data_IF_761762962742
#
_entry.id   IF_761762962742
#
_cell.length_a   1.000
_cell.length_b   1.000
_cell.length_c   1.000
_cell.angle_alpha   90.00
_cell.angle_beta   90.00
_cell.angle_gamma   90.00
#
_symmetry.space_group_name_H-M   'P 1'
#
loop_
_entity.id
_entity.type
_entity.pdbx_description
1 polymer ?
#
# COMPACT_ATOMS: atom_id res chain seq x y z
N UNK A 1 9.37 -35.85 -13.57
CA UNK A 1 10.43 -34.36 -13.41
C UNK A 1 10.38 -33.96 -15.19
N UNK A 2 9.74 -32.67 -14.86
CA UNK A 2 10.07 -31.74 -16.14
C UNK A 2 9.89 -30.32 -16.01
N UNK A 3 11.22 -30.18 -15.91
CA UNK A 3 11.51 -28.48 -15.79
C UNK A 3 10.73 -27.68 -16.47
N UNK A 4 9.75 -26.44 -15.49
CA UNK A 4 10.27 -24.92 -15.63
C UNK A 4 10.69 -24.51 -16.88
N UNK A 5 9.55 -23.35 -17.41
CA UNK A 5 9.37 -21.91 -18.15
C UNK A 5 7.79 -21.20 -17.77
N UNK A 6 8.44 -20.45 -16.34
CA UNK A 6 7.41 -19.27 -16.58
C UNK A 6 8.28 -18.49 -17.11
N UNK A 7 7.97 -18.06 -17.85
CA UNK A 7 8.19 -16.52 -18.87
C UNK A 7 7.24 -15.79 -17.97
N UNK A 8 7.86 -15.13 -16.65
CA UNK A 8 7.21 -13.53 -16.11
C UNK A 8 8.19 -13.05 -17.54
N UNK A 9 7.02 -12.04 -18.11
CA UNK A 9 7.06 -10.63 -19.20
C UNK A 9 7.43 -9.79 -17.47
N UNK A 10 8.91 -9.01 -17.36
CA UNK A 10 8.91 -7.79 -16.24
C UNK A 10 7.99 -6.85 -17.54
N UNK A 11 6.86 -6.46 -17.14
CA UNK A 11 6.26 -5.52 -18.23
C UNK A 11 7.09 -4.23 -17.43
N UNK A 12 7.86 -4.23 -18.23
CA UNK A 12 8.69 -2.29 -17.91
C UNK A 12 7.60 -1.37 -17.19
N UNK A 13 6.46 -1.44 -16.72
CA UNK A 13 5.72 -0.18 -16.61
C UNK A 13 4.97 0.47 -15.37
N UNK A 14 6.17 -0.15 -14.41
CA UNK A 14 6.53 0.67 -13.35
C UNK A 14 6.26 1.90 -13.14
N UNK A 15 5.07 2.67 -13.91
CA UNK A 15 4.98 4.13 -14.34
C UNK A 15 4.34 4.69 -13.40
N UNK A 16 2.93 4.11 -13.31
CA UNK A 16 1.60 4.67 -12.87
C UNK A 16 1.49 4.43 -11.22
N UNK A 17 1.74 3.33 -11.08
CA UNK A 17 1.65 2.66 -9.21
C UNK A 17 1.29 3.11 -8.40
N UNK A 18 2.61 3.97 -8.23
CA UNK A 18 3.15 5.10 -7.22
C UNK A 18 1.63 5.66 -6.17
N UNK A 19 0.72 5.82 -6.97
CA UNK A 19 -0.82 6.46 -6.21
C UNK A 19 -0.89 4.90 -5.12
N UNK A 20 -1.17 4.18 -5.69
CA UNK A 20 -2.07 2.74 -5.30
C UNK A 20 -1.00 1.98 -3.97
N UNK A 21 0.58 2.35 -4.19
CA UNK A 21 1.30 1.98 -3.06
C UNK A 21 1.30 1.81 -1.33
N UNK A 22 0.42 3.07 -1.14
CA UNK A 22 0.47 4.16 -0.11
C UNK A 22 -0.77 2.64 0.82
N UNK A 23 -1.89 2.03 0.01
CA UNK A 23 -2.64 1.13 0.99
C UNK A 23 -2.41 -0.61 0.24
N UNK A 24 -1.57 -0.43 0.08
CA UNK A 24 -1.00 -2.00 -0.43
C UNK A 24 -0.74 -2.80 1.09
N UNK A 25 -1.33 -4.25 1.55
CA UNK A 25 -1.26 -4.92 2.84
C UNK A 25 0.43 -5.18 2.81
N UNK A 26 1.34 -4.90 4.11
CA UNK A 26 2.09 -5.37 4.95
C UNK A 26 3.00 -6.02 3.96
N UNK A 27 2.45 -7.26 3.58
CA UNK A 27 3.15 -8.76 3.03
C UNK A 27 3.48 -8.38 0.96
N UNK A 28 3.27 -7.09 0.59
CA UNK A 28 2.93 -6.35 -0.53
C UNK A 28 4.36 -6.93 -1.50
N UNK A 29 5.87 -6.80 -0.51
CA UNK A 29 6.99 -7.27 -0.85
C UNK A 29 7.24 -8.45 -1.29
N UNK A 30 6.39 -9.60 -0.59
CA UNK A 30 6.51 -10.64 -0.40
C UNK A 30 5.39 -11.53 -1.21
N UNK A 31 4.87 -10.76 -1.35
CA UNK A 31 3.36 -11.07 -3.05
C UNK A 31 4.05 -10.45 -4.00
N UNK A 32 4.76 -9.50 -4.62
CA UNK A 32 5.55 -9.39 -6.01
C UNK A 32 6.98 -10.10 -5.57
N UNK A 33 7.17 -10.76 -4.70
CA UNK A 33 8.62 -11.42 -5.11
C UNK A 33 7.96 -12.87 -5.23
N UNK A 34 6.68 -12.98 -5.47
CA UNK A 34 6.11 -14.22 -5.03
C UNK A 34 6.53 -15.33 -4.11
N UNK A 35 6.73 -14.56 -2.73
CA UNK A 35 6.73 -15.31 -1.45
C UNK A 35 5.57 -15.47 -0.79
N UNK A 36 4.11 -14.62 -1.17
CA UNK A 36 3.06 -15.08 -0.65
C UNK A 36 2.01 -14.82 -1.98
N UNK A 37 0.81 -15.63 -1.63
CA UNK A 37 -0.09 -15.48 -2.99
C UNK A 37 -0.80 -14.57 -2.28
N UNK A 38 -1.50 -13.38 -3.61
CA UNK A 38 -2.08 -12.21 -3.31
C UNK A 38 -3.63 -12.91 -3.03
N UNK A 39 -4.58 -13.06 -2.04
CA UNK A 39 -5.71 -13.19 -1.81
C UNK A 39 -6.69 -12.25 -1.02
N UNK A 40 -8.65 -12.47 -0.68
CA UNK A 40 -9.03 -11.53 -0.41
C UNK A 40 -8.52 -10.76 1.19
N UNK A 41 -7.86 -11.27 2.06
CA UNK A 41 -7.62 -11.01 3.15
C UNK A 41 -6.23 -9.76 3.04
N UNK A 42 -6.04 -9.99 1.97
CA UNK A 42 -5.06 -8.50 1.65
C UNK A 42 -6.06 -7.38 1.19
N UNK A 43 -6.79 -7.86 0.86
CA UNK A 43 -7.93 -6.19 0.09
C UNK A 43 -8.39 -5.89 1.43
N UNK A 44 -8.96 -6.96 2.28
CA UNK A 44 -9.47 -6.43 3.81
C UNK A 44 -8.55 -5.37 4.68
N UNK A 45 -7.25 -6.05 4.13
CA UNK A 45 -5.92 -4.96 5.48
C UNK A 45 -5.63 -3.88 4.08
N UNK A 46 -6.10 -3.65 2.95
CA UNK A 46 -5.56 -2.38 2.45
C UNK A 46 -7.03 -1.57 2.63
N UNK A 47 -7.52 -1.80 3.28
CA UNK A 47 -9.29 -1.23 3.12
C UNK A 47 -8.81 -0.53 5.03
N UNK A 48 -8.48 -1.34 5.59
CA UNK A 48 -8.30 -1.20 6.92
C UNK A 48 -6.75 0.13 7.08
N UNK A 49 -6.12 -0.22 5.78
CA UNK A 49 -5.09 0.84 5.51
C UNK A 49 -5.72 2.63 5.30
N UNK A 50 -6.98 2.33 4.22
CA UNK A 50 -7.48 3.40 4.05
C UNK A 50 -8.22 4.41 5.27
N UNK A 51 -8.39 2.86 6.27
CA UNK A 51 -9.55 3.90 7.42
C UNK A 51 -8.00 4.48 8.45
N UNK A 52 -7.08 3.93 8.29
CA UNK A 52 -5.94 4.60 9.01
C UNK A 52 -5.44 5.99 8.43
N UNK A 53 -5.02 5.93 7.28
CA UNK A 53 -5.35 7.28 6.46
C UNK A 53 -6.17 7.98 6.80
N UNK A 54 -7.10 7.94 6.43
CA UNK A 54 -8.82 8.76 7.14
C UNK A 54 -8.70 9.63 8.20
N UNK A 55 -8.10 8.72 9.45
CA UNK A 55 -7.83 8.65 10.86
C UNK A 55 -6.57 9.84 11.43
N UNK A 56 -5.21 9.26 10.18
CA UNK A 56 -4.75 9.97 10.68
C UNK A 56 -4.72 11.66 9.93
N UNK A 57 -5.42 11.49 9.34
CA UNK A 57 -5.47 13.40 8.59
C UNK A 57 -6.73 13.57 9.07
N UNK A 58 -8.07 13.54 9.57
CA UNK A 58 -9.38 13.97 9.49
C UNK A 58 -9.38 13.53 10.85
N UNK A 59 -8.87 13.23 11.93
CA UNK A 59 -9.53 12.94 13.48
C UNK A 59 -8.37 13.69 14.14
N UNK A 60 -8.96 14.11 15.20
CA UNK A 60 -8.06 14.23 16.69
C UNK A 60 -7.57 13.21 16.98
N UNK A 61 -6.36 12.82 16.64
CA UNK A 61 -5.62 11.69 17.19
C UNK A 61 -4.47 11.94 18.34
N UNK A 62 -3.91 11.46 18.94
CA UNK A 62 -2.98 11.53 20.30
C UNK A 62 -1.64 10.89 19.92
N UNK A 63 -1.19 10.60 18.19
CA UNK A 63 0.17 9.91 17.69
C UNK A 63 0.86 10.41 17.82
N UNK A 64 2.15 10.61 18.44
CA UNK A 64 3.36 11.39 18.96
C UNK A 64 3.70 12.29 17.92
N UNK A 65 3.62 11.79 16.73
CA UNK A 65 4.06 11.98 15.61
C UNK A 65 3.08 13.10 14.79
N UNK A 66 1.88 13.39 15.26
CA UNK A 66 0.94 14.05 14.52
C UNK A 66 0.34 14.14 13.55
N UNK A 67 0.40 15.19 12.74
CA UNK A 67 0.55 15.03 11.69
C UNK A 67 0.90 14.89 10.59
N UNK A 68 2.61 14.72 11.26
CA UNK A 68 3.20 13.52 10.48
C UNK A 68 3.37 12.22 10.03
N UNK A 69 2.56 11.64 10.97
CA UNK A 69 1.77 10.32 11.00
C UNK A 69 1.78 9.63 9.48
N UNK A 70 0.76 10.45 9.14
CA UNK A 70 0.49 10.14 7.38
C UNK A 70 1.32 9.57 6.88
N UNK A 71 2.39 11.37 6.77
CA UNK A 71 3.25 10.74 5.74
C UNK A 71 4.78 9.61 6.19
N UNK A 72 4.96 9.65 7.43
CA UNK A 72 5.98 8.85 7.91
C UNK A 72 5.09 7.10 7.86
N UNK A 73 3.93 7.12 7.85
CA UNK A 73 3.46 5.75 7.52
C UNK A 73 3.13 5.19 6.29
N UNK A 74 2.65 6.46 5.80
CA UNK A 74 2.44 5.87 3.93
C UNK A 74 3.61 6.73 2.73
N UNK A 75 4.91 6.85 3.32
CA UNK A 75 5.86 7.23 2.57
C UNK A 75 6.11 7.11 0.94
N UNK A 76 5.56 7.99 0.45
CA UNK A 76 5.27 7.81 -1.41
C UNK A 76 6.86 7.17 -1.88
N UNK A 77 6.38 6.48 -2.68
CA UNK A 77 8.31 6.24 -3.56
C UNK A 77 9.27 5.32 -2.83
N UNK A 78 8.77 4.84 -1.42
CA UNK A 78 9.91 4.32 -0.80
C UNK A 78 8.95 2.39 -0.22
N UNK A 79 8.69 1.97 -0.90
CA UNK A 79 8.25 0.79 -0.36
C UNK A 79 8.36 0.09 0.91
N UNK A 80 10.05 -0.08 0.61
CA UNK A 80 10.89 -0.90 1.66
C UNK A 80 10.47 -0.03 3.17
N UNK A 81 10.61 1.13 2.98
CA UNK A 81 10.14 2.03 4.40
C UNK A 81 8.45 2.03 5.03
N UNK A 82 8.03 2.10 3.68
CA UNK A 82 6.48 1.89 3.66
C UNK A 82 6.22 0.89 4.67
N UNK A 83 6.23 -0.69 4.31
CA UNK A 83 6.23 -1.74 4.57
C UNK A 83 6.70 -2.09 6.17
N UNK A 84 8.23 -1.39 6.46
CA UNK A 84 8.80 -1.51 7.71
C UNK A 84 7.43 -0.27 8.85
N UNK A 85 7.44 0.36 8.52
CA UNK A 85 6.01 1.19 9.20
C UNK A 85 5.11 1.03 9.65
N UNK A 86 4.66 0.15 8.32
CA UNK A 86 3.49 -0.49 8.67
C UNK A 86 3.74 -2.16 9.44
N UNK A 87 4.45 -2.93 9.57
CA UNK A 87 4.75 -3.69 10.08
C UNK A 87 4.91 -3.14 11.83
N UNK A 88 5.71 -2.17 11.76
CA UNK A 88 6.02 -1.50 13.32
C UNK A 88 4.85 -1.07 13.47
N UNK A 89 3.47 -0.44 12.81
CA UNK A 89 2.19 0.53 13.33
C UNK A 89 1.55 -0.98 14.23
N UNK A 90 1.25 -2.67 13.09
CA UNK A 90 0.39 -3.61 13.19
C UNK A 90 1.21 -3.83 14.77
N UNK A 91 2.62 -4.03 14.82
CA UNK A 91 2.68 -4.76 16.59
C UNK A 91 3.01 -3.95 17.61
N UNK A 92 2.46 -2.59 17.28
CA UNK A 92 2.44 -1.51 18.53
C UNK A 92 1.14 -2.17 19.74
N UNK A 93 1.10 -2.02 20.91
CA UNK A 93 -0.06 -2.01 21.38
C UNK A 93 -0.69 -0.86 21.46
N UNK A 94 -1.98 -0.40 20.47
CA UNK A 94 -3.25 0.72 20.77
C UNK A 94 -1.97 1.64 19.57
N UNK A 95 -1.76 1.54 18.71
CA UNK A 95 -0.75 2.96 18.13
C UNK A 95 -1.40 4.21 17.77
N UNK A 96 -2.87 4.15 18.17
CA UNK A 96 -3.08 5.79 17.96
C UNK A 96 -4.55 5.95 18.86
N UNK A 97 -5.06 6.83 19.26
CA UNK A 97 -6.52 6.61 20.01
C UNK A 97 -6.57 8.42 19.49
N UNK A 98 -8.36 8.12 19.05
CA UNK A 98 -9.13 9.70 18.69
C UNK A 98 -9.80 10.06 19.58
N UNK A 99 -9.26 11.12 20.17
CA UNK A 99 -9.88 11.97 21.42
C UNK A 99 -11.11 11.92 20.85
N UNK A 100 -12.25 11.90 22.35
CA UNK A 100 -13.58 11.91 22.55
C UNK A 100 -14.18 11.11 21.19
N UNK A 101 -13.66 10.24 20.36
CA UNK A 101 -14.72 8.79 20.00
C UNK A 101 -13.93 7.92 19.91
N UNK A 102 -14.39 7.00 21.37
CA UNK A 102 -13.98 5.49 21.74
C UNK A 102 -14.29 4.22 20.95
N UNK A 103 -15.28 4.72 20.06
CA UNK A 103 -15.72 3.21 19.71
C UNK A 103 -14.68 2.87 18.46
N UNK A 104 -14.49 4.64 17.58
CA UNK A 104 -13.52 3.92 16.63
C UNK A 104 -12.03 4.03 16.89
N UNK A 105 -11.59 4.24 18.17
CA UNK A 105 -10.63 3.72 18.62
C UNK A 105 -10.73 2.56 19.46
N UNK A 106 -11.91 2.05 19.96
CA UNK A 106 -11.55 0.12 19.94
C UNK A 106 -11.93 -0.43 18.46
N UNK A 107 -12.52 0.07 17.22
CA UNK A 107 -12.50 -0.49 15.83
C UNK A 107 -11.20 -0.50 15.41
N UNK A 108 -10.57 0.63 15.80
CA UNK A 108 -8.64 1.03 15.14
C UNK A 108 -8.02 -0.38 15.90
N UNK A 109 -7.72 -0.23 17.07
CA UNK A 109 -6.94 -1.46 17.93
C UNK A 109 -7.24 -2.82 17.58
N UNK A 110 -9.01 -3.32 17.38
CA UNK A 110 -9.30 -4.43 16.88
C UNK A 110 -8.60 -5.07 15.59
N UNK A 111 -8.82 -4.09 14.44
CA UNK A 111 -8.78 -4.41 13.78
C UNK A 111 -7.27 -4.61 13.08
N UNK A 112 -6.26 -3.38 14.04
CA UNK A 112 -5.30 -3.71 14.21
C UNK A 112 -4.27 -5.01 14.61
N UNK A 113 -4.93 -5.65 15.19
CA UNK A 113 -4.71 -6.77 15.85
C UNK A 113 -4.69 -7.90 14.96
N UNK A 114 -6.31 -7.58 14.53
CA UNK A 114 -6.46 -8.72 13.03
C UNK A 114 -5.49 -8.84 11.93
N UNK A 115 -5.03 -7.63 11.61
CA UNK A 115 -3.98 -7.22 10.69
C UNK A 115 -2.41 -8.12 10.74
N UNK A 116 -2.49 -7.39 12.22
CA UNK A 116 -1.34 -8.27 12.81
C UNK A 116 -1.24 -9.87 12.77
N UNK A 117 -2.02 -10.64 13.14
CA UNK A 117 -2.55 -12.11 12.60
C UNK A 117 -2.59 -12.51 11.26
N UNK A 118 -2.47 -11.33 10.46
CA UNK A 118 -2.77 -11.76 9.25
C UNK A 118 -1.54 -11.94 8.39
N UNK A 119 -0.63 -11.12 8.79
CA UNK A 119 0.87 -11.16 8.75
C UNK A 119 1.34 -12.54 8.59
N UNK A 120 2.19 -12.63 7.92
CA UNK A 120 3.06 -13.63 7.65
C UNK A 120 4.04 -14.05 8.75
N UNK A 121 4.63 -14.49 9.45
CA UNK A 121 5.31 -14.33 9.83
C UNK A 121 5.94 -15.82 10.65
N UNK A 122 7.60 -16.10 10.51
CA UNK A 122 8.85 -17.02 10.87
C UNK A 122 8.15 -17.91 12.25
N UNK A 123 7.27 -17.38 13.16
CA UNK A 123 7.63 -18.03 14.62
C UNK A 123 5.79 -18.44 14.85
N UNK A 124 4.57 -17.64 14.22
CA UNK A 124 3.44 -17.85 14.40
C UNK A 124 2.63 -18.46 13.06
N UNK A 125 1.62 -18.86 13.25
CA UNK A 125 0.49 -19.57 12.01
C UNK A 125 -0.15 -18.25 11.71
N UNK A 126 -0.59 -18.23 10.66
CA UNK A 126 -1.14 -16.95 10.11
C UNK A 126 -2.72 -17.54 10.11
N UNK A 127 -3.17 -15.97 10.96
CA UNK A 127 -4.63 -16.24 11.12
C UNK A 127 -5.04 -15.11 9.91
N UNK A 128 -5.68 -15.30 8.61
CA UNK A 128 -6.06 -14.74 7.95
C UNK A 128 -7.15 -14.16 8.19
N UNK A 129 -7.57 -12.70 7.69
CA UNK A 129 -8.25 -11.61 7.80
C UNK A 129 -9.09 -12.23 6.92
N UNK A 130 -10.52 -12.56 7.66
CA UNK A 130 -11.96 -12.97 6.35
C UNK A 130 -12.75 -12.11 6.84
N UNK A 131 -13.52 -11.79 5.77
CA UNK A 131 -14.56 -10.69 5.43
C UNK A 131 -15.24 -10.95 6.60
N UNK A 132 -15.99 -11.70 7.09
CA UNK A 132 -16.83 -11.99 8.29
C UNK A 132 -16.26 -11.27 9.71
N UNK A 133 -14.86 -11.49 9.96
CA UNK A 133 -14.41 -11.23 11.33
C UNK A 133 -14.14 -10.02 11.01
N UNK A 134 -13.67 -9.05 10.00
CA UNK A 134 -13.72 -7.68 9.58
C UNK A 134 -14.79 -6.66 9.90
N UNK A 135 -16.05 -7.12 8.88
CA UNK A 135 -17.70 -6.63 9.07
C UNK A 135 -18.22 -7.42 10.04
N UNK A 136 -17.66 -8.35 11.04
CA UNK A 136 -17.96 -8.41 12.93
C UNK A 136 -17.37 -6.74 13.76
N UNK A 137 -16.23 -6.67 13.25
CA UNK A 137 -15.66 -5.65 14.09
C UNK A 137 -16.28 -3.81 13.95
N UNK A 138 -16.54 -3.93 12.53
CA UNK A 138 -17.31 -2.51 12.14
C UNK A 138 -18.37 -2.74 13.09
N UNK A 139 -19.48 -3.90 12.46
CA UNK A 139 -20.65 -3.78 13.16
C UNK A 139 -21.00 -3.85 14.72
N UNK A 140 -19.67 -4.30 15.66
CA UNK A 140 -19.56 -3.81 17.03
C UNK A 140 -19.29 -2.53 17.29
N UNK A 141 -18.59 -2.38 16.66
CA UNK A 141 -18.07 -0.73 16.76
C UNK A 141 -19.13 0.25 16.56
N UNK A 142 -20.03 0.08 15.67
CA UNK A 142 -21.37 0.71 15.44
C UNK A 142 -22.06 0.94 15.93
N UNK A 143 -22.97 -0.50 17.19
CA UNK A 143 -23.52 -0.60 17.99
C UNK A 143 -22.99 -0.49 19.49
N UNK A 144 -21.68 0.29 19.59
CA UNK A 144 -20.91 0.90 20.68
C UNK A 144 -21.49 2.52 20.94
N UNK A 145 -21.90 2.59 22.27
CA UNK A 145 -22.10 3.98 22.54
C UNK A 145 -21.43 5.09 22.46
N UNK A 146 -21.50 6.16 22.66
CA UNK A 146 -20.38 7.21 22.70
C UNK A 146 -20.24 7.67 20.89
N UNK A 147 -20.46 7.52 20.14
CA UNK A 147 -19.95 8.24 19.16
C UNK A 147 -20.42 9.31 19.16
N UNK A 148 -19.60 10.39 18.64
CA UNK A 148 -19.77 11.89 18.55
C UNK A 148 -21.11 11.89 17.70
N UNK A 149 -22.06 13.03 18.07
CA UNK A 149 -22.72 13.49 17.52
C UNK A 149 -22.43 14.44 16.37
N UNK A 150 -21.45 15.39 16.10
CA UNK A 150 -20.65 16.66 15.09
C UNK A 150 -19.30 16.08 15.10
N UNK A 151 -19.14 15.09 14.58
CA UNK A 151 -17.76 14.56 13.87
C UNK A 151 -17.93 14.81 12.87
N UNK A 152 -17.92 16.00 12.33
CA UNK A 152 -17.25 16.67 10.83
C UNK A 152 -15.45 16.43 10.72
N UNK A 153 -15.12 15.69 9.46
CA UNK A 153 -13.77 15.58 9.24
C UNK A 153 -13.34 16.63 9.48
N UNK A 154 -12.18 16.81 10.03
CA UNK A 154 -11.26 17.65 10.14
C UNK A 154 -10.46 18.32 8.96
N UNK A 155 -10.24 19.58 8.83
CA UNK A 155 -9.60 19.80 7.15
C UNK A 155 -7.89 19.65 7.47
N UNK A 156 -7.69 18.64 6.67
CA UNK A 156 -6.14 18.36 6.71
C UNK A 156 -5.33 19.55 6.59
N UNK A 157 -4.58 19.83 7.44
CA UNK A 157 -3.51 20.70 7.59
C UNK A 157 -1.97 19.68 7.37
N UNK A 158 -1.38 20.20 6.23
CA UNK A 158 0.30 19.47 5.81
C UNK A 158 1.20 19.30 7.28
N UNK A 159 1.69 19.07 7.25
CA UNK A 159 2.85 19.18 8.78
C UNK A 159 3.54 20.53 8.13
N UNK A 160 4.64 21.07 9.15
CA UNK A 160 5.27 22.45 8.51
C UNK A 160 6.89 21.37 8.66
N UNK A 161 7.53 22.13 7.02
CA UNK A 161 8.80 21.25 6.94
C UNK A 161 9.90 21.36 8.01
N UNK A 162 10.56 20.59 8.34
CA UNK A 162 11.24 20.73 9.58
C UNK A 162 12.03 22.01 9.00
N UNK A 163 11.75 22.99 9.94
CA UNK A 163 12.39 24.29 10.12
C UNK A 163 14.22 23.88 9.87
N UNK A 164 14.69 24.76 9.14
CA UNK A 164 16.15 24.05 8.63
C UNK A 164 16.66 24.63 9.91
N UNK A 165 17.45 23.65 10.58
CA UNK A 165 18.18 23.91 11.43
C UNK A 165 19.46 23.90 10.77
N UNK A 166 19.75 24.96 10.63
CA UNK A 166 21.03 26.37 10.38
C UNK A 166 21.51 26.06 12.11
N UNK A 167 22.01 24.84 12.29
CA UNK A 167 23.40 24.76 13.31
C UNK A 167 23.39 23.73 13.75
N UNK A 168 23.70 22.98 13.30
CA UNK A 168 24.21 21.80 14.11
C UNK A 168 25.19 21.10 13.04
N UNK A 169 27.06 21.37 13.34
CA UNK A 169 27.87 20.69 12.94
C UNK A 169 27.27 19.15 13.24
N UNK A 170 27.46 18.01 11.87
CA UNK A 170 27.51 16.93 11.78
C UNK A 170 28.57 16.72 11.20
N UNK A 171 29.95 17.02 11.35
CA UNK A 171 31.24 15.85 11.44
C UNK A 171 31.16 14.74 12.47
N UNK A 172 29.92 13.44 11.98
CA UNK A 172 30.41 12.24 12.60
C UNK A 172 29.90 11.17 11.71
N UNK A 173 31.10 10.50 11.11
CA UNK A 173 30.64 9.32 10.54
C UNK A 173 29.12 8.30 11.18
N UNK A 174 28.35 8.27 10.40
CA UNK A 174 27.92 6.77 10.35
C UNK A 174 27.34 6.38 9.12
N UNK A 175 28.70 5.51 7.88
CA UNK A 175 28.56 5.15 7.09
C UNK A 175 28.05 3.75 7.27
N UNK A 176 26.88 3.51 6.87
CA UNK A 176 25.76 2.85 6.60
C UNK A 176 26.72 1.93 5.28
N UNK A 177 27.17 1.18 5.97
CA UNK A 177 28.25 -0.28 5.10
C UNK A 177 26.82 -0.68 4.44
N UNK A 178 26.14 -0.63 3.18
CA UNK A 178 25.80 -1.10 2.21
C UNK A 178 26.93 -2.48 1.54
N UNK A 179 26.75 -3.70 1.95
CA UNK A 179 27.39 -4.87 0.99
C UNK A 179 26.73 -5.19 0.08
N UNK A 180 27.53 -4.08 -0.79
CA UNK A 180 27.44 -5.11 -2.53
C UNK A 180 28.18 -5.81 -2.93
N UNK A 181 28.07 -6.90 -2.76
CA UNK A 181 29.01 -7.86 -3.93
C UNK A 181 29.02 -7.49 -5.00
N UNK A 182 30.15 -7.16 -5.17
CA UNK A 182 30.45 -6.87 -6.90
C UNK A 182 30.14 -8.17 -7.48
N UNK A 183 29.39 -8.27 -8.85
CA UNK A 183 29.95 -9.06 -10.00
C UNK A 183 30.33 -9.15 -11.24
N UNK A 184 31.95 -9.22 -11.69
CA UNK A 184 33.04 -8.48 -12.34
C UNK A 184 32.00 -8.39 -14.10
N UNK A 185 31.99 -7.29 -14.40
CA UNK A 185 32.04 -7.22 -15.65
C UNK A 185 33.25 -7.12 -16.77
N UNK A 186 33.35 -9.01 -17.18
CA UNK A 186 33.66 -8.92 -18.19
C UNK A 186 33.49 -10.13 -19.18
N UNK A 187 32.34 -10.24 -20.10
CA UNK A 187 33.20 -11.01 -21.01
C UNK A 187 32.23 -10.46 -23.16
N UNK A 188 33.12 -9.71 -23.53
CA UNK A 188 32.61 -9.77 -25.35
C UNK A 188 33.02 -10.82 -25.71
N UNK A 189 32.11 -11.21 -26.06
CA UNK A 189 31.95 -11.65 -27.85
C UNK A 189 30.52 -12.08 -28.27
N UNK A 190 30.80 -11.64 -30.15
CA UNK A 190 29.74 -11.39 -30.63
C UNK A 190 29.35 -12.50 -31.90
N UNK A 191 28.07 -12.49 -32.11
CA UNK A 191 27.66 -13.25 -33.01
C UNK A 191 26.35 -12.43 -34.00
N UNK A 192 25.64 -11.86 -34.57
CA UNK A 192 24.68 -12.02 -35.34
C UNK A 192 24.00 -12.68 -36.28
N UNK A 193 22.83 -12.37 -36.29
CA UNK A 193 22.44 -13.39 -37.42
C UNK A 193 21.12 -12.61 -37.52
N UNK A 194 20.61 -11.40 -38.45
CA UNK A 194 19.38 -11.36 -39.22
C UNK A 194 17.90 -11.97 -39.37
N UNK A 195 17.11 -11.60 -39.04
CA UNK A 195 15.81 -11.78 -39.40
C UNK A 195 14.38 -10.48 -39.22
N UNK A 196 14.39 -10.87 -40.54
CA UNK A 196 13.09 -10.12 -41.06
C UNK A 196 11.62 -9.85 -41.16
N UNK A 197 10.83 -9.43 -39.96
CA UNK A 197 9.30 -10.05 -39.89
C UNK A 197 8.99 -7.99 -39.70
N UNK A 198 7.90 -7.93 -40.94
CA UNK A 198 7.14 -6.81 -40.93
C UNK A 198 5.91 -6.19 -39.72
N UNK A 199 6.22 -5.28 -39.17
CA UNK A 199 5.54 -4.44 -38.22
C UNK A 199 4.07 -3.94 -38.86
N UNK A 200 3.16 -3.84 -38.63
CA UNK A 200 1.94 -3.47 -38.81
C UNK A 200 1.95 -1.83 -38.28
N UNK A 201 1.49 -1.24 -39.29
CA UNK A 201 1.31 0.16 -39.23
C UNK A 201 0.36 0.99 -38.50
N UNK A 202 0.90 2.16 -37.89
CA UNK A 202 0.13 3.16 -36.64
C UNK A 202 -1.59 3.43 -36.60
N UNK A 203 -1.94 3.37 -38.75
CA UNK A 203 -3.65 3.61 -38.67
C UNK A 203 -4.66 2.06 -38.05
N UNK A 204 -4.32 1.14 -38.17
CA UNK A 204 -4.92 -0.06 -37.90
C UNK A 204 -5.02 -0.08 -36.27
N UNK A 205 -3.74 0.12 -35.03
CA UNK A 205 -4.10 0.35 -33.92
C UNK A 205 -5.06 1.29 -33.48
N UNK A 206 -5.09 2.01 -33.81
CA UNK A 206 -6.45 3.89 -33.58
C UNK A 206 -7.80 2.96 -33.68
N UNK A 207 -8.08 2.70 -34.98
CA UNK A 207 -9.45 2.25 -35.25
C UNK A 207 -9.57 1.06 -34.55
N UNK A 208 -9.33 0.33 -33.74
CA UNK A 208 -9.73 -0.66 -32.92
C UNK A 208 -9.57 0.13 -31.37
N UNK A 209 -9.22 1.10 -31.13
CA UNK A 209 -9.08 1.65 -29.46
C UNK A 209 -10.72 2.49 -29.50
N UNK A 210 -11.04 3.03 -30.31
CA UNK A 210 -12.11 4.55 -30.59
C UNK A 210 -13.31 3.36 -30.14
N UNK A 211 -13.47 2.02 -31.38
CA UNK A 211 -14.79 1.00 -31.14
C UNK A 211 -14.48 0.40 -29.57
N UNK A 212 -13.33 0.37 -28.84
CA UNK A 212 -13.84 -0.32 -27.53
C UNK A 212 -14.18 1.00 -26.60
N UNK A 213 -13.29 2.12 -26.37
CA UNK A 213 -13.89 3.21 -25.70
C UNK A 213 -15.53 3.93 -25.94
N UNK A 214 -15.66 3.66 -26.92
CA UNK A 214 -17.29 3.69 -27.15
C UNK A 214 -18.33 2.80 -26.21
N UNK A 215 -17.95 1.53 -26.25
CA UNK A 215 -18.57 0.03 -25.74
C UNK A 215 -18.95 0.16 -24.43
N UNK A 216 -17.63 0.82 -23.55
CA UNK A 216 -17.08 0.97 -21.77
C UNK A 216 -18.13 2.12 -21.48
N UNK A 217 -18.10 3.59 -22.38
CA UNK A 217 -18.85 4.59 -22.17
C UNK A 217 -20.47 4.61 -21.84
N UNK A 218 -20.99 3.26 -22.91
CA UNK A 218 -22.77 3.09 -22.77
C UNK A 218 -22.39 2.46 -21.64
N UNK A 219 -21.80 1.51 -21.03
CA UNK A 219 -22.65 0.45 -20.00
C UNK A 219 -22.49 1.44 -18.78
N UNK A 220 -21.24 2.33 -18.61
CA UNK A 220 -21.07 3.08 -17.11
C UNK A 220 -22.57 3.72 -17.56
N UNK A 221 -23.25 4.67 -18.18
CA UNK A 221 -24.17 5.23 -18.62
C UNK A 221 -25.52 4.37 -17.89
N UNK A 222 -25.34 3.35 -18.23
CA UNK A 222 -26.96 2.27 -17.81
C UNK A 222 -26.63 1.64 -16.52
N UNK A 223 -25.80 2.13 -15.99
CA UNK A 223 -25.37 1.54 -14.68
C UNK A 223 -25.71 2.66 -13.62
N UNK A 224 -25.39 4.02 -14.25
CA UNK A 224 -25.84 5.22 -13.37
C UNK A 224 -27.68 5.80 -13.26
N UNK A 225 -28.73 4.53 -14.17
CA UNK A 225 -29.59 5.55 -14.38
C UNK A 225 -30.64 4.11 -13.42
N UNK A 226 -30.11 3.42 -12.68
CA UNK A 226 -30.95 2.21 -12.02
C UNK A 226 -30.94 2.41 -10.10
N UNK A 227 -30.97 3.63 -9.43
CA UNK A 227 -30.51 4.10 -8.30
C UNK A 227 -31.52 5.51 -8.44
#
# INVERSE_FOLDING_TARGET
MRNTEGLYIADENVGDDAEQIPFMPADYLDIINGDVEYEAHHDLESLYWLLVWIVLRHTDHDHPKGNRACGLLFTPGDLIQCRASKRAWLSENAPVSIRGNAPLTGLLHKVTRMCDQNLLHRERERIPLTHEAFLGAMQAAHREDGWPLNDDMLPWVPPEPAGDTEDSDWDNDSVIVLCTSDVDEENVESRGASRDAGLPTASEVDNQLDAQVHDVTDDLRRWALDW
#
